data_IF_799412695169
#
_entry.id   IF_799412695169
#
_cell.length_a   1.000
_cell.length_b   1.000
_cell.length_c   1.000
_cell.angle_alpha   90.00
_cell.angle_beta   90.00
_cell.angle_gamma   90.00
#
_symmetry.space_group_name_H-M   'P 1'
#
loop_
_entity.id
_entity.type
_entity.pdbx_description
1 polymer ?
#
# COMPACT_ATOMS: atom_id res chain seq x y z
N UNK A 1 -10.09 -43.28 -53.43
CA UNK A 1 -10.43 -43.80 -52.68
C UNK A 1 -9.61 -43.96 -51.48
N UNK A 2 -10.02 -43.97 -49.85
CA UNK A 2 -9.71 -43.74 -48.70
C UNK A 2 -8.75 -44.54 -48.09
N UNK A 3 -7.99 -43.98 -46.88
CA UNK A 3 -6.92 -44.89 -46.17
C UNK A 3 -7.40 -44.23 -44.69
N UNK A 4 -8.67 -44.93 -44.33
CA UNK A 4 -8.74 -44.33 -42.94
C UNK A 4 -7.93 -45.56 -41.66
N UNK A 5 -7.07 -44.64 -40.99
CA UNK A 5 -5.95 -45.37 -40.25
C UNK A 5 -6.79 -44.87 -38.59
N UNK A 6 -7.69 -46.14 -38.08
CA UNK A 6 -8.30 -45.84 -36.60
C UNK A 6 -7.23 -45.72 -35.65
N UNK A 7 -7.17 -45.42 -34.62
CA UNK A 7 -6.34 -44.97 -33.56
C UNK A 7 -7.13 -45.17 -32.74
N UNK A 8 -7.13 -46.84 -32.14
CA UNK A 8 -7.32 -47.13 -30.80
C UNK A 8 -6.18 -46.46 -29.52
N UNK A 9 -7.51 -45.75 -28.45
CA UNK A 9 -6.53 -45.42 -27.57
C UNK A 9 -7.07 -46.28 -26.61
N UNK A 10 -5.96 -46.98 -25.32
CA UNK A 10 -6.38 -47.33 -24.39
C UNK A 10 -6.81 -46.93 -23.14
N UNK A 11 -7.84 -47.38 -22.51
CA UNK A 11 -8.66 -46.65 -21.57
C UNK A 11 -7.33 -47.41 -20.07
N UNK A 12 -7.18 -46.24 -19.64
CA UNK A 12 -6.15 -46.46 -17.87
C UNK A 12 -7.20 -45.78 -16.81
N UNK A 13 -7.09 -47.28 -16.41
CA UNK A 13 -8.29 -47.48 -15.18
C UNK A 13 -7.23 -46.62 -13.93
N UNK A 14 -7.69 -45.70 -13.23
CA UNK A 14 -7.00 -44.80 -12.16
C UNK A 14 -7.80 -45.48 -11.16
N UNK A 15 -7.05 -46.67 -10.22
CA UNK A 15 -6.69 -46.90 -9.48
C UNK A 15 -7.65 -45.76 -7.94
N UNK A 16 -8.52 -45.10 -7.32
CA UNK A 16 -8.75 -44.45 -6.33
C UNK A 16 -8.17 -45.41 -5.07
N UNK A 17 -6.98 -44.70 -4.41
CA UNK A 17 -6.50 -45.20 -2.93
C UNK A 17 -7.36 -44.08 -2.17
N UNK A 18 -8.04 -44.48 -1.62
CA UNK A 18 -8.56 -43.28 -0.37
C UNK A 18 -7.78 -43.82 1.03
N UNK A 19 -6.51 -43.07 1.47
CA UNK A 19 -6.15 -43.05 2.74
C UNK A 19 -6.48 -42.57 3.87
N UNK A 20 -6.80 -42.63 5.41
CA UNK A 20 -7.28 -42.17 5.99
C UNK A 20 -6.46 -41.16 6.78
N UNK A 21 -7.47 -40.44 7.08
CA UNK A 21 -6.75 -39.04 7.61
C UNK A 21 -6.49 -38.87 9.33
N UNK A 22 -5.35 -39.04 9.59
CA UNK A 22 -5.13 -39.32 11.08
C UNK A 22 -4.63 -37.83 11.52
N UNK A 23 -5.16 -37.54 12.47
CA UNK A 23 -4.74 -36.55 12.96
C UNK A 23 -3.36 -37.06 13.60
N UNK A 24 -2.58 -35.89 13.97
CA UNK A 24 -1.06 -35.36 14.37
C UNK A 24 -1.35 -34.51 14.74
N UNK A 25 -1.51 -34.07 16.27
CA UNK A 25 -1.45 -33.42 17.14
C UNK A 25 0.14 -33.36 17.58
N UNK A 26 0.70 -32.05 17.45
CA UNK A 26 2.10 -32.35 18.62
C UNK A 26 3.11 -32.04 17.65
N UNK A 27 4.02 -30.52 17.48
CA UNK A 27 5.08 -30.33 17.24
C UNK A 27 5.02 -29.05 17.34
N UNK A 28 4.78 -28.29 18.35
CA UNK A 28 5.06 -26.92 18.78
C UNK A 28 5.89 -26.35 20.04
N UNK A 29 6.51 -27.63 20.76
CA UNK A 29 7.04 -26.87 22.05
C UNK A 29 8.64 -26.95 21.88
N UNK A 30 8.87 -27.72 20.88
CA UNK A 30 10.97 -27.51 20.20
C UNK A 30 11.74 -26.65 19.67
N UNK A 31 10.06 -25.38 19.14
CA UNK A 31 11.81 -24.54 18.35
C UNK A 31 11.78 -23.28 19.14
N UNK A 32 10.67 -22.69 20.47
CA UNK A 32 10.86 -21.85 21.37
C UNK A 32 11.66 -21.85 22.16
N UNK A 33 12.53 -23.10 22.29
CA UNK A 33 13.85 -23.26 23.25
C UNK A 33 15.24 -23.31 23.03
N UNK A 34 15.00 -23.02 21.58
CA UNK A 34 16.46 -22.75 20.45
C UNK A 34 16.98 -21.50 20.21
N UNK A 35 16.34 -20.79 20.72
CA UNK A 35 15.92 -19.11 20.54
C UNK A 35 16.42 -18.47 21.81
N UNK A 36 15.90 -19.21 22.94
CA UNK A 36 16.51 -18.00 24.58
C UNK A 36 15.49 -16.92 24.49
N UNK A 37 13.81 -16.92 23.60
CA UNK A 37 12.90 -15.78 24.12
C UNK A 37 11.91 -16.33 25.08
N UNK A 38 12.07 -15.41 26.11
CA UNK A 38 10.80 -15.96 27.03
C UNK A 38 9.61 -15.25 26.83
N UNK A 39 8.72 -15.92 26.64
CA UNK A 39 7.32 -15.37 26.48
C UNK A 39 6.56 -15.27 27.93
N UNK A 40 6.68 -13.53 28.38
CA UNK A 40 6.11 -12.93 29.81
C UNK A 40 4.27 -13.06 29.32
N UNK A 41 3.73 -14.54 30.03
CA UNK A 41 2.40 -14.43 29.93
C UNK A 41 1.72 -13.22 30.60
N UNK A 42 0.69 -12.54 30.34
CA UNK A 42 -0.02 -11.42 30.79
C UNK A 42 -0.85 -11.83 32.20
N UNK A 43 -0.54 -11.25 32.95
CA UNK A 43 -1.21 -11.47 34.04
C UNK A 43 -2.60 -11.56 34.09
N UNK A 44 -3.90 -11.70 34.59
CA UNK A 44 -5.44 -11.27 34.70
C UNK A 44 -5.32 -9.84 35.30
N UNK A 45 -6.33 -9.26 34.77
CA UNK A 45 -6.46 -8.00 35.77
C UNK A 45 -7.41 -8.04 36.55
N UNK A 46 -6.69 -7.39 37.51
CA UNK A 46 -7.61 -6.72 39.37
C UNK A 46 -8.21 -6.30 38.86
N UNK A 47 -9.65 -5.99 39.21
CA UNK A 47 -10.79 -5.54 39.49
C UNK A 47 -10.37 -4.36 40.27
N UNK A 48 -10.49 -3.03 39.57
CA UNK A 48 -10.36 -1.48 40.16
C UNK A 48 -12.01 -0.97 40.71
N UNK A 49 -12.09 -0.53 41.81
CA UNK A 49 -13.65 -0.24 42.63
C UNK A 49 -13.31 0.96 42.30
N UNK A 50 -14.79 1.30 42.04
CA UNK A 50 -15.38 2.44 41.74
C UNK A 50 -15.03 3.95 43.06
N UNK A 51 -14.50 5.06 43.00
CA UNK A 51 -14.53 5.93 43.74
C UNK A 51 -16.43 6.33 44.39
N UNK A 52 -16.13 6.07 45.80
CA UNK A 52 -17.70 6.72 46.05
C UNK A 52 -16.89 8.44 45.98
N UNK A 53 -18.57 9.01 46.12
CA UNK A 53 -19.12 10.65 46.24
C UNK A 53 -19.41 10.35 47.83
N UNK A 54 -18.88 11.64 48.50
CA UNK A 54 -19.54 12.10 49.26
C UNK A 54 -18.87 13.34 49.58
N UNK A 55 -19.54 14.32 50.05
CA UNK A 55 -19.41 15.29 51.45
C UNK A 55 -18.79 16.94 51.15
N UNK A 56 -19.59 17.84 51.25
CA UNK A 56 -18.84 19.24 50.82
C UNK A 56 -18.10 19.80 52.41
N UNK A 57 -18.18 21.04 51.72
CA UNK A 57 -17.75 22.70 52.27
C UNK A 57 -16.24 23.26 52.75
N UNK A 58 -15.49 23.64 52.16
CA UNK A 58 -15.60 25.51 52.76
C UNK A 58 -15.01 26.17 51.66
N UNK A 59 -15.76 27.77 51.83
CA UNK A 59 -14.96 28.36 51.10
C UNK A 59 -13.44 29.34 51.84
N UNK A 60 -13.27 29.78 50.76
CA UNK A 60 -11.98 30.85 51.46
C UNK A 60 -11.53 31.19 49.86
N UNK A 61 -11.70 32.36 49.39
CA UNK A 61 -11.50 32.85 48.45
C UNK A 61 -10.57 34.80 49.70
N UNK A 62 -9.55 35.72 49.13
CA UNK A 62 -8.76 35.92 47.99
C UNK A 62 -7.51 36.21 47.89
N UNK A 63 -6.63 35.62 46.71
CA UNK A 63 -5.51 36.17 46.26
C UNK A 63 -5.64 36.39 45.00
N UNK A 64 -5.55 37.88 44.33
CA UNK A 64 -5.07 38.09 43.46
C UNK A 64 -3.60 38.15 42.54
N UNK A 65 -3.05 37.48 41.87
CA UNK A 65 -1.98 38.07 41.36
C UNK A 65 -1.88 37.35 39.88
N UNK A 66 -2.28 38.61 39.12
CA UNK A 66 -2.05 38.15 37.67
C UNK A 66 -0.77 37.82 37.16
N UNK A 67 -0.34 36.87 36.93
CA UNK A 67 0.76 36.13 36.43
C UNK A 67 0.36 36.04 34.79
N UNK A 68 1.15 37.15 34.06
CA UNK A 68 0.42 36.88 32.42
C UNK A 68 1.21 35.89 32.13
N UNK A 69 0.87 34.69 32.04
CA UNK A 69 1.98 33.52 30.82
C UNK A 69 1.32 33.77 29.55
N UNK A 70 2.38 34.75 29.02
CA UNK A 70 2.31 34.64 27.77
C UNK A 70 2.81 32.95 26.94
N UNK A 71 1.77 32.75 26.59
CA UNK A 71 1.71 31.32 25.59
C UNK A 71 2.22 31.55 24.36
N UNK A 72 3.92 31.72 24.29
CA UNK A 72 4.13 31.99 23.34
C UNK A 72 3.80 30.45 22.05
N UNK A 73 3.18 30.85 21.28
CA UNK A 73 2.49 30.10 20.29
C UNK A 73 3.43 29.64 19.48
N UNK A 74 3.56 27.98 19.52
CA UNK A 74 4.49 27.29 19.21
C UNK A 74 3.83 27.30 17.61
N UNK A 75 4.76 27.57 16.58
CA UNK A 75 4.84 28.13 15.65
C UNK A 75 4.78 26.35 14.79
N UNK A 76 3.05 26.52 14.23
CA UNK A 76 2.83 25.11 13.82
C UNK A 76 3.67 25.11 12.32
N UNK A 77 4.17 24.02 11.86
CA UNK A 77 4.71 24.28 10.59
C UNK A 77 3.90 23.83 9.87
N UNK A 78 3.65 25.85 9.24
CA UNK A 78 2.76 25.30 7.55
C UNK A 78 3.90 24.84 6.82
N UNK A 79 2.66 23.85 6.31
CA UNK A 79 3.16 23.07 4.77
C UNK A 79 2.78 24.14 4.17
N UNK A 80 3.20 24.33 2.77
CA UNK A 80 2.85 25.45 1.73
C UNK A 80 1.47 24.71 1.48
N UNK A 81 0.55 25.17 1.58
CA UNK A 81 -0.69 24.60 0.53
C UNK A 81 -0.67 25.65 -0.45
N UNK A 82 -0.23 25.03 -1.99
CA UNK A 82 -0.45 25.12 -2.56
C UNK A 82 -2.12 25.36 -3.18
N UNK A 83 -2.04 26.16 -4.24
CA UNK A 83 -3.73 26.47 -4.27
C UNK A 83 -4.17 25.51 -5.31
N UNK A 84 -5.38 24.67 -4.82
CA UNK A 84 -5.82 23.66 -5.64
C UNK A 84 -6.07 23.86 -7.48
N UNK A 85 -5.96 25.51 -7.86
CA UNK A 85 -5.86 25.78 -9.63
C UNK A 85 -3.79 25.65 -9.70
N UNK A 86 -2.98 25.63 -9.26
CA UNK A 86 -2.07 25.46 -9.79
C UNK A 86 -1.46 23.77 -9.68
N UNK A 87 -2.09 22.74 -9.29
CA UNK A 87 -1.97 21.35 -9.41
C UNK A 87 -1.94 20.77 -10.43
N UNK A 88 -1.18 20.05 -11.29
CA UNK A 88 -1.29 19.57 -12.20
C UNK A 88 -2.97 18.82 -12.72
N UNK A 89 -3.25 19.19 -13.62
CA UNK A 89 -4.21 18.26 -13.95
C UNK A 89 -4.19 17.10 -14.42
N UNK A 90 -5.06 16.14 -14.21
CA UNK A 90 -4.74 14.70 -14.84
C UNK A 90 -5.26 15.06 -16.72
N UNK A 91 -4.55 14.64 -17.28
CA UNK A 91 -4.53 14.14 -18.76
C UNK A 91 -4.30 12.82 -19.22
N UNK A 92 -4.88 12.39 -20.54
CA UNK A 92 -4.54 10.95 -21.07
C UNK A 92 -3.94 12.01 -22.52
N UNK A 93 -2.75 11.07 -22.93
CA UNK A 93 -1.95 11.09 -23.79
C UNK A 93 -1.72 10.26 -25.16
N UNK A 94 -2.25 9.67 -26.21
CA UNK A 94 -2.30 8.77 -26.92
C UNK A 94 -0.59 8.31 -27.58
N UNK A 95 0.04 8.18 -27.38
CA UNK A 95 1.26 7.57 -27.87
C UNK A 95 1.29 7.04 -29.30
N UNK A 96 2.37 7.39 -30.06
CA UNK A 96 2.57 6.67 -31.31
C UNK A 96 2.62 4.87 -31.19
N UNK A 97 3.44 4.77 -30.18
CA UNK A 97 3.42 3.09 -29.66
C UNK A 97 2.71 2.75 -28.31
N UNK A 98 1.57 1.71 -28.55
CA UNK A 98 0.97 1.20 -26.96
C UNK A 98 2.01 0.75 -25.97
N UNK A 99 1.84 1.70 -24.94
CA UNK A 99 3.18 1.51 -23.86
C UNK A 99 2.52 0.62 -22.52
N UNK A 100 3.52 -0.09 -22.10
CA UNK A 100 2.99 -1.16 -20.74
C UNK A 100 3.54 -0.27 -19.76
N UNK A 101 2.80 -0.43 -18.61
CA UNK A 101 2.99 0.33 -17.22
C UNK A 101 4.44 0.08 -16.87
N UNK A 102 5.47 -1.47 -16.83
CA UNK A 102 6.11 -1.37 -16.48
C UNK A 102 7.75 -0.72 -17.44
N UNK A 103 7.08 -0.34 -18.95
CA UNK A 103 7.98 0.21 -19.70
C UNK A 103 7.84 1.62 -19.18
N UNK A 104 6.90 2.00 -19.32
CA UNK A 104 6.64 3.44 -19.01
C UNK A 104 7.37 3.60 -17.65
N UNK A 105 7.20 3.10 -16.33
CA UNK A 105 7.86 3.20 -15.16
C UNK A 105 9.29 3.27 -15.24
N UNK A 106 9.78 2.09 -16.34
CA UNK A 106 11.29 1.84 -16.23
C UNK A 106 11.86 3.31 -17.14
N UNK A 107 11.09 3.98 -17.84
CA UNK A 107 11.88 4.82 -18.80
C UNK A 107 11.55 6.21 -18.04
N UNK A 108 10.54 6.42 -16.86
CA UNK A 108 10.73 7.94 -16.12
C UNK A 108 11.46 7.44 -14.72
N UNK A 109 12.05 6.57 -14.34
CA UNK A 109 12.01 6.02 -13.06
C UNK A 109 14.19 5.62 -13.50
N UNK A 110 13.76 4.95 -14.33
CA UNK A 110 15.71 4.04 -14.84
C UNK A 110 15.52 3.01 -13.32
N UNK A 111 14.67 2.65 -12.93
CA UNK A 111 14.56 1.11 -12.37
C UNK A 111 14.54 -0.05 -13.02
N UNK A 112 15.25 -1.13 -12.94
CA UNK A 112 15.90 -2.25 -13.88
C UNK A 112 15.29 -3.15 -13.48
N UNK A 113 13.74 -2.80 -12.95
CA UNK A 113 13.47 -4.28 -12.74
C UNK A 113 12.50 -4.48 -13.95
N UNK A 114 11.97 -5.79 -14.71
CA UNK A 114 11.88 -6.28 -15.87
C UNK A 114 10.87 -7.40 -15.58
N UNK A 115 9.56 -7.84 -16.74
CA UNK A 115 8.85 -8.90 -16.24
C UNK A 115 7.35 -7.86 -15.86
N UNK A 116 6.01 -8.68 -15.45
CA UNK A 116 5.13 -8.54 -15.36
C UNK A 116 4.95 -7.90 -14.11
N UNK A 117 4.22 -6.52 -13.96
CA UNK A 117 4.31 -5.93 -12.47
C UNK A 117 3.98 -6.53 -11.16
N UNK A 118 3.33 -7.67 -11.29
CA UNK A 118 3.12 -8.42 -9.98
C UNK A 118 4.30 -9.14 -9.81
N UNK A 119 5.46 -9.06 -10.11
CA UNK A 119 6.61 -9.66 -9.60
C UNK A 119 7.43 -8.35 -9.48
N UNK A 120 7.01 -7.23 -9.34
CA UNK A 120 7.57 -6.41 -9.38
C UNK A 120 8.44 -5.69 -7.24
N UNK A 121 7.33 -5.99 -6.72
CA UNK A 121 7.71 -5.93 -5.40
C UNK A 121 8.45 -6.90 -5.22
N UNK A 122 8.65 -8.08 -5.26
CA UNK A 122 9.38 -9.20 -4.72
C UNK A 122 10.73 -8.83 -5.33
N UNK A 123 10.99 -8.69 -6.71
CA UNK A 123 12.46 -8.39 -7.40
C UNK A 123 12.92 -7.07 -7.05
N UNK A 124 12.14 -6.15 -6.43
CA UNK A 124 12.81 -4.96 -5.77
C UNK A 124 13.53 -5.58 -4.65
N UNK A 125 13.51 -6.41 -3.62
CA UNK A 125 14.33 -6.85 -2.48
C UNK A 125 15.60 -7.26 -2.87
N UNK A 126 16.24 -6.54 -1.88
CA UNK A 126 17.81 -6.13 -1.98
C UNK A 126 18.30 -5.42 -3.05
N UNK A 127 17.38 -4.89 -4.35
CA UNK A 127 17.57 -4.03 -5.42
C UNK A 127 17.52 -2.23 -4.78
N UNK A 128 15.97 -2.30 -4.36
CA UNK A 128 15.54 -0.84 -3.95
C UNK A 128 14.91 -1.01 -2.84
N UNK A 129 14.63 0.57 -2.38
CA UNK A 129 13.93 0.27 -0.99
C UNK A 129 12.76 0.00 -1.17
N UNK A 130 12.19 -0.28 -0.38
CA UNK A 130 10.22 -1.05 -0.46
C UNK A 130 9.86 -0.60 0.91
N UNK A 131 9.02 0.72 0.62
CA UNK A 131 8.26 1.63 1.56
C UNK A 131 6.58 1.21 1.41
N UNK A 132 6.16 1.64 2.88
CA UNK A 132 4.66 1.66 2.90
C UNK A 132 4.17 3.44 2.79
N UNK A 133 4.86 4.13 2.52
CA UNK A 133 4.45 5.34 2.31
C UNK A 133 4.90 6.47 0.64
N UNK A 134 4.47 7.12 0.55
CA UNK A 134 5.06 7.83 -1.22
C UNK A 134 5.82 8.40 -0.83
N UNK A 135 6.57 8.29 -2.25
CA UNK A 135 7.86 9.73 -2.39
C UNK A 135 8.06 9.73 -3.92
N UNK A 136 7.63 11.02 -3.95
CA UNK A 136 8.08 11.69 -6.05
C UNK A 136 8.87 10.66 -6.15
N UNK A 137 8.67 10.60 -7.78
CA UNK A 137 9.46 9.56 -8.29
C UNK A 137 9.43 7.85 -7.91
N UNK A 138 8.75 7.78 -6.53
CA UNK A 138 8.60 6.09 -5.83
C UNK A 138 7.92 5.62 -7.19
N UNK A 139 7.83 4.22 -7.15
CA UNK A 139 6.95 3.12 -8.31
C UNK A 139 5.57 2.58 -7.23
N UNK A 140 4.65 3.13 -7.35
CA UNK A 140 3.73 2.31 -6.63
C UNK A 140 3.36 0.58 -7.17
N UNK A 141 2.98 -0.30 -6.92
CA UNK A 141 2.83 -1.13 -6.95
C UNK A 141 1.74 -1.75 -6.43
N UNK A 142 0.55 -2.39 -7.89
CA UNK A 142 -0.61 -2.59 -7.68
C UNK A 142 -0.78 -4.30 -7.01
N UNK A 143 -1.57 -4.52 -6.27
CA UNK A 143 -1.07 -6.36 -5.72
C UNK A 143 -2.03 -6.85 -6.81
N UNK A 144 -1.51 -7.72 -7.36
CA UNK A 144 -2.56 -8.69 -8.52
C UNK A 144 -3.95 -9.09 -7.80
N UNK A 145 -4.84 -9.23 -8.72
CA UNK A 145 -6.12 -9.21 -8.01
C UNK A 145 -6.58 -10.39 -9.78
N UNK A 146 -8.20 -11.50 -9.29
CA UNK A 146 -9.16 -11.59 -10.34
C UNK A 146 -8.51 -10.59 -11.60
N UNK A 147 -9.19 -9.49 -11.48
CA UNK A 147 -8.98 -8.51 -12.40
C UNK A 147 -8.00 -7.51 -12.60
N UNK A 148 -6.75 -7.84 -11.69
CA UNK A 148 -5.69 -7.12 -12.70
C UNK A 148 -4.80 -8.14 -12.25
N UNK A 149 -4.85 -9.39 -13.16
CA UNK A 149 -4.08 -10.57 -13.07
C UNK A 149 -2.11 -10.36 -13.22
N UNK A 150 -1.86 -9.08 -14.02
CA UNK A 150 -0.71 -8.90 -14.29
C UNK A 150 -0.05 -8.06 -13.29
N UNK A 151 -0.67 -7.61 -12.21
CA UNK A 151 -0.42 -6.62 -11.47
C UNK A 151 -0.33 -4.81 -12.17
N UNK A 152 -0.09 -4.10 -11.69
CA UNK A 152 0.14 -2.49 -12.13
C UNK A 152 1.03 -2.15 -11.36
N UNK A 153 1.72 -0.99 -12.14
CA UNK A 153 2.88 -0.10 -11.56
C UNK A 153 2.73 1.19 -12.29
N UNK A 154 2.58 2.54 -11.36
CA UNK A 154 2.45 3.58 -11.35
C UNK A 154 3.68 4.44 -10.88
N UNK A 155 4.17 5.36 -11.30
CA UNK A 155 5.44 6.53 -11.16
C UNK A 155 4.82 7.63 -10.16
N UNK A 156 4.89 7.68 -9.09
CA UNK A 156 4.60 8.89 -7.88
C UNK A 156 5.44 10.52 -8.74
N UNK A 157 4.28 11.10 -9.31
CA UNK A 157 4.62 12.57 -10.26
C UNK A 157 4.23 13.69 -8.51
N UNK A 158 3.64 13.60 -7.80
CA UNK A 158 3.79 14.58 -6.79
C UNK A 158 2.55 14.22 -5.25
N UNK A 159 3.02 14.36 -4.60
CA UNK A 159 2.40 14.39 -3.43
C UNK A 159 1.59 15.66 -2.75
N UNK A 160 0.12 15.29 -2.67
CA UNK A 160 -0.71 16.55 -2.96
C UNK A 160 -1.24 16.60 -1.05
N UNK A 161 -1.58 15.45 -0.58
CA UNK A 161 -1.72 15.29 0.95
C UNK A 161 -1.11 14.03 1.38
N UNK A 162 -1.77 13.75 2.81
CA UNK A 162 -1.37 12.57 3.52
C UNK A 162 -2.61 11.22 2.79
N UNK A 163 -3.02 11.57 1.85
CA UNK A 163 -4.16 10.60 1.42
C UNK A 163 -4.23 10.94 0.08
N UNK A 164 -3.45 12.03 -0.63
CA UNK A 164 -3.22 11.79 -1.97
C UNK A 164 -2.53 12.20 -2.71
N UNK A 165 -2.38 11.71 -4.08
CA UNK A 165 -1.00 12.05 -4.76
C UNK A 165 -1.05 12.16 -5.93
N UNK A 166 -0.55 12.59 -6.63
CA UNK A 166 -0.61 12.15 -8.71
C UNK A 166 0.82 11.19 -9.30
N UNK A 167 -0.12 10.44 -9.86
CA UNK A 167 0.95 9.61 -10.63
C UNK A 167 0.77 9.53 -12.21
N UNK A 168 2.46 9.29 -12.49
CA UNK A 168 2.40 8.66 -13.98
C UNK A 168 2.20 7.60 -14.24
N UNK A 169 1.11 7.25 -15.39
CA UNK A 169 0.90 5.79 -15.76
C UNK A 169 0.47 5.36 -17.07
N UNK A 170 1.01 4.42 -17.40
CA UNK A 170 0.61 3.96 -18.81
C UNK A 170 -0.53 2.55 -19.19
N UNK A 171 -1.13 2.48 -19.68
CA UNK A 171 -1.97 1.17 -19.66
C UNK A 171 -2.90 0.87 -18.76
N UNK A 172 -3.36 1.88 -18.34
CA UNK A 172 -4.57 1.73 -17.07
C UNK A 172 -5.76 1.99 -17.31
N UNK A 173 -6.66 0.50 -17.64
CA UNK A 173 -8.00 0.23 -17.99
C UNK A 173 -8.35 0.69 -19.24
N UNK A 174 -6.96 1.34 -20.30
CA UNK A 174 -7.02 1.85 -21.30
C UNK A 174 -6.30 0.80 -22.64
N UNK A 175 -5.95 1.47 -23.55
CA UNK A 175 -5.07 0.88 -24.44
C UNK A 175 -3.59 0.86 -24.64
N UNK A 176 -3.06 1.07 -23.93
CA UNK A 176 -1.47 1.45 -23.97
C UNK A 176 -1.41 2.96 -23.73
N UNK A 177 -2.23 3.42 -23.35
CA UNK A 177 -2.46 5.32 -23.70
C UNK A 177 -1.41 5.55 -22.35
N UNK A 178 -1.11 7.12 -22.15
CA UNK A 178 -0.16 7.32 -20.92
C UNK A 178 -1.30 8.27 -20.34
N UNK A 179 -1.94 7.96 -18.95
CA UNK A 179 -2.33 8.96 -18.06
C UNK A 179 -1.27 9.49 -16.80
N UNK A 180 -1.11 11.06 -17.27
CA UNK A 180 -0.42 12.40 -16.27
C UNK A 180 -0.83 12.84 -15.71
N UNK A 181 -0.39 12.68 -14.47
CA UNK A 181 -1.33 13.86 -13.15
C UNK A 181 -2.38 12.78 -12.67
N UNK A 182 -2.43 11.77 -12.51
CA UNK A 182 -3.77 11.15 -12.19
C UNK A 182 -3.70 10.69 -11.15
N UNK A 183 -4.87 11.32 -10.42
CA UNK A 183 -4.98 11.55 -8.50
C UNK A 183 -5.35 9.62 -8.38
N UNK A 184 -4.31 9.94 -7.18
CA UNK A 184 -4.72 8.58 -6.51
C UNK A 184 -5.00 9.27 -4.85
N UNK A 185 -6.25 8.38 -4.45
CA UNK A 185 -6.47 8.41 -2.88
C UNK A 185 -6.16 7.63 -2.19
N UNK A 186 -5.66 7.15 -1.08
CA UNK A 186 -5.69 6.23 0.07
C UNK A 186 -7.01 6.51 0.66
N UNK A 187 -7.70 5.26 0.75
CA UNK A 187 -8.86 5.08 1.49
C UNK A 187 -8.78 3.98 2.58
N UNK A 188 -7.31 3.62 2.81
CA UNK A 188 -7.43 2.43 3.75
C UNK A 188 -7.92 3.11 5.03
N UNK A 189 -7.74 1.87 6.26
CA UNK A 189 -8.97 2.89 7.20
C UNK A 189 -8.27 3.65 8.08
N UNK A 190 -6.46 3.00 8.05
CA UNK A 190 -5.44 3.35 9.12
C UNK A 190 -4.24 4.60 8.35
N UNK A 191 -4.54 5.06 7.26
CA UNK A 191 -3.89 5.99 6.46
C UNK A 191 -2.28 5.18 6.20
N UNK A 192 -2.72 3.71 5.52
CA UNK A 192 -0.89 3.00 5.25
C UNK A 192 -0.95 2.90 4.00
N UNK A 193 -1.63 3.61 2.92
CA UNK A 193 -1.70 3.50 1.52
C UNK A 193 -2.18 1.79 1.04
N UNK A 194 -2.48 1.19 1.95
CA UNK A 194 -2.44 -0.34 2.09
C UNK A 194 -3.53 -0.59 0.45
N UNK A 195 -4.76 0.20 0.57
CA UNK A 195 -5.69 0.62 -0.35
C UNK A 195 -5.76 1.82 -0.54
N UNK A 196 -6.06 1.77 -2.01
CA UNK A 196 -6.08 3.01 -3.15
C UNK A 196 -7.40 3.33 -4.02
N UNK A 197 -7.96 4.35 -4.08
CA UNK A 197 -8.51 4.41 -5.37
C UNK A 197 -7.93 5.40 -6.52
N UNK A 198 -8.20 5.14 -7.31
CA UNK A 198 -7.08 5.93 -8.97
C UNK A 198 -8.63 6.76 -9.78
N UNK A 199 -8.15 7.65 -9.85
CA UNK A 199 -9.01 8.64 -10.47
C UNK A 199 -9.36 7.75 -12.04
N UNK A 200 -10.86 8.14 -12.58
CA UNK A 200 -11.54 7.43 -14.09
C UNK A 200 -11.64 8.58 -14.80
N UNK A 201 -10.63 9.26 -15.81
CA UNK A 201 -11.34 10.39 -16.80
C UNK A 201 -12.70 10.19 -17.13
N UNK A 202 -13.17 8.63 -17.55
CA UNK A 202 -14.63 8.77 -18.27
C UNK A 202 -15.16 8.90 -17.35
N UNK A 203 -16.01 8.57 -16.43
CA UNK A 203 -16.57 8.34 -15.50
C UNK A 203 -16.31 9.86 -14.71
N UNK A 204 -15.19 10.92 -14.39
CA UNK A 204 -14.82 11.48 -13.64
C UNK A 204 -14.94 11.19 -12.40
N UNK A 205 -14.73 10.50 -11.70
CA UNK A 205 -14.91 9.76 -10.41
C UNK A 205 -13.69 8.67 -9.67
N UNK A 206 -13.18 8.46 -8.52
CA UNK A 206 -12.46 7.68 -7.88
C UNK A 206 -13.00 6.09 -8.47
N UNK A 207 -12.54 5.66 -8.95
CA UNK A 207 -13.13 3.83 -9.42
C UNK A 207 -13.15 3.18 -7.98
N UNK A 208 -13.30 1.90 -8.72
CA UNK A 208 -13.07 0.55 -7.18
C UNK A 208 -11.85 0.82 -6.65
N UNK A 209 -12.12 0.38 -5.28
CA UNK A 209 -10.52 -0.20 -4.33
C UNK A 209 -9.52 -0.93 -4.88
N UNK A 210 -7.83 -1.31 -5.06
CA UNK A 210 -7.37 -1.52 -5.39
C UNK A 210 -6.34 -1.54 -4.03
N UNK A 211 -5.76 -2.87 -3.87
CA UNK A 211 -4.46 -2.90 -2.40
C UNK A 211 -3.40 -2.64 -3.38
N UNK A 212 -2.13 -1.99 -3.13
CA UNK A 212 -1.57 -2.42 -3.19
C UNK A 212 -0.24 -2.52 -2.39
N UNK A 213 1.07 -3.10 -2.44
CA UNK A 213 1.75 -3.88 -1.87
C UNK A 213 2.93 -2.50 -1.06
N UNK A 214 2.80 -1.52 -1.64
CA UNK A 214 3.92 -0.30 -1.42
C UNK A 214 4.57 0.39 -2.25
N UNK A 215 5.28 1.12 -2.43
CA UNK A 215 6.26 2.09 -3.18
C UNK A 215 7.64 1.43 -3.06
N UNK A 216 7.95 1.64 -4.40
CA UNK A 216 9.88 0.83 -4.89
C UNK A 216 10.13 2.33 -5.27
N UNK A 217 11.78 2.62 -4.44
CA UNK A 217 11.87 3.95 -4.46
C UNK A 217 13.48 3.47 -4.22
N UNK A 218 14.50 4.48 -5.37
CA UNK A 218 15.60 4.11 -5.34
C UNK A 218 16.54 4.44 -3.55
N UNK A 219 17.45 3.52 -3.58
CA UNK A 219 18.04 3.82 -2.00
C UNK A 219 18.23 5.35 -1.67
N UNK A 220 18.85 5.74 -2.72
CA UNK A 220 19.74 7.40 -2.86
C UNK A 220 18.25 8.85 -2.61
N UNK A 221 17.48 8.56 -3.24
CA UNK A 221 16.02 9.63 -2.81
C UNK A 221 15.59 8.94 -1.32
N UNK A 222 15.78 8.12 -0.67
CA UNK A 222 15.41 7.67 0.33
C UNK A 222 16.12 8.45 2.03
N UNK A 223 17.54 8.73 1.41
CA UNK A 223 18.55 9.64 1.84
C UNK A 223 17.88 10.78 1.52
N UNK A 224 17.90 11.37 0.79
CA UNK A 224 17.21 12.97 0.66
C UNK A 224 16.28 13.49 0.98
N UNK A 225 15.12 12.62 1.27
CA UNK A 225 13.90 12.38 2.18
C UNK A 225 14.18 13.17 3.58
N UNK A 226 14.68 12.73 4.65
CA UNK A 226 15.46 12.19 5.72
C UNK A 226 16.31 13.80 6.19
N UNK A 227 17.01 14.19 5.33
CA UNK A 227 17.69 15.55 5.46
C UNK A 227 17.06 17.01 5.35
#
# INVERSE_FOLDING_TARGET
MPNAKSWILPLATALVMSAPLSAQAGVTDDVAKFFGLSVSTPAPAEDIPAPTTDGPMAVAAPGSIAETISLSEAATPSFPTMAVSQLPQPTVETPLKKLFCVEYARALTGLNIFGDAKFWWDRARNLYARVTVPAEHAVMVFTPSSRLKKGHVAVVSAIISKREIRVEQANWQNHGEIDHAMPVMDVSARNDWSQVRVWDMRSKAFGRVYAISGFIAKHAMMQAAND
#
